data_IF_101568972923
#
_entry.id   IF_101568972923
#
_cell.length_a   1.000
_cell.length_b   1.000
_cell.length_c   1.000
_cell.angle_alpha   90.00
_cell.angle_beta   90.00
_cell.angle_gamma   90.00
#
_symmetry.space_group_name_H-M   'P 1'
#
loop_
_entity.id
_entity.type
_entity.pdbx_description
1 polymer ?
#
# COMPACT_ATOMS: atom_id res chain seq x y z
N UNK A 1 -38.40 -5.13 24.61
CA UNK A 1 -37.24 -4.38 23.65
C UNK A 1 -36.04 -5.03 24.36
N UNK A 2 -35.67 -5.39 25.52
CA UNK A 2 -34.12 -5.62 26.52
C UNK A 2 -33.17 -6.69 24.85
N UNK A 3 -34.29 -7.63 25.02
CA UNK A 3 -33.79 -8.49 23.93
C UNK A 3 -32.84 -8.53 22.67
N UNK A 4 -33.87 -7.45 21.98
CA UNK A 4 -32.86 -7.33 20.34
C UNK A 4 -32.24 -6.00 20.72
N UNK A 5 -31.43 -5.54 22.25
CA UNK A 5 -30.37 -4.34 22.25
C UNK A 5 -29.35 -5.12 22.94
N UNK A 6 -29.86 -7.00 23.56
CA UNK A 6 -28.57 -8.22 23.43
C UNK A 6 -28.09 -8.83 22.25
N UNK A 7 -29.21 -8.72 21.75
CA UNK A 7 -28.68 -9.88 20.28
C UNK A 7 -27.92 -8.36 19.31
N UNK A 8 -28.51 -7.14 19.30
CA UNK A 8 -27.63 -6.55 18.71
C UNK A 8 -26.61 -6.55 19.18
N UNK A 9 -25.98 -6.32 20.21
CA UNK A 9 -24.69 -6.44 21.06
C UNK A 9 -23.88 -7.50 20.90
N UNK A 10 -24.25 -8.70 20.39
CA UNK A 10 -23.33 -10.24 20.48
C UNK A 10 -23.40 -10.08 19.00
N UNK A 11 -23.99 -9.01 17.93
CA UNK A 11 -23.50 -9.17 16.42
C UNK A 11 -22.22 -8.77 16.19
N UNK A 12 -21.15 -7.68 17.34
CA UNK A 12 -20.36 -6.76 17.04
C UNK A 12 -19.17 -7.54 17.30
N UNK A 13 -19.25 -8.87 17.42
CA UNK A 13 -18.12 -9.66 17.98
C UNK A 13 -17.10 -10.04 17.15
N UNK A 14 -15.85 -9.34 16.79
CA UNK A 14 -14.71 -9.55 16.08
C UNK A 14 -13.61 -9.95 17.15
N UNK A 15 -13.56 -11.41 16.67
CA UNK A 15 -12.40 -12.45 17.64
C UNK A 15 -11.58 -11.18 17.89
N UNK A 16 -10.55 -11.17 19.02
CA UNK A 16 -8.99 -10.62 19.26
C UNK A 16 -8.43 -11.01 18.68
N UNK A 17 -7.69 -12.02 18.10
CA UNK A 17 -6.74 -12.48 16.83
C UNK A 17 -6.87 -11.60 15.91
N UNK A 18 -7.87 -11.66 15.12
CA UNK A 18 -8.86 -10.85 14.04
C UNK A 18 -7.83 -9.30 14.16
N UNK A 19 -8.22 -8.76 15.02
CA UNK A 19 -8.01 -7.21 15.28
C UNK A 19 -6.29 -6.89 16.04
N UNK A 20 -6.46 -7.59 16.41
CA UNK A 20 -4.64 -7.77 16.90
C UNK A 20 -3.44 -7.94 15.72
N UNK A 21 -3.68 -8.63 14.99
CA UNK A 21 -3.39 -8.78 13.83
C UNK A 21 -3.33 -7.57 12.89
N UNK A 22 -4.63 -6.72 12.71
CA UNK A 22 -4.78 -5.97 12.37
C UNK A 22 -3.77 -4.77 12.64
N UNK A 23 -4.00 -4.21 14.04
CA UNK A 23 -3.07 -3.65 14.47
C UNK A 23 -1.35 -3.85 14.69
N UNK A 24 -1.34 -5.03 14.51
CA UNK A 24 -0.01 -5.74 14.01
C UNK A 24 1.22 -5.41 12.76
N UNK A 25 -0.46 -5.04 11.56
CA UNK A 25 0.09 -4.77 10.11
C UNK A 25 0.31 -3.11 10.05
N UNK A 26 0.03 -2.82 11.19
CA UNK A 26 0.05 -1.13 10.87
C UNK A 26 1.52 -0.80 12.33
N UNK A 27 1.48 -2.35 13.02
CA UNK A 27 2.86 -1.67 13.64
C UNK A 27 3.88 -2.27 13.07
N UNK A 28 4.07 -2.74 11.97
CA UNK A 28 4.94 -3.30 10.51
C UNK A 28 5.33 -2.41 10.01
N UNK A 29 4.13 -1.78 9.54
CA UNK A 29 3.78 -0.32 8.48
C UNK A 29 4.98 0.67 9.07
N UNK A 30 4.71 1.21 10.34
CA UNK A 30 5.39 2.19 11.25
C UNK A 30 6.59 1.65 10.82
N UNK A 31 7.17 0.53 12.12
CA UNK A 31 8.44 0.16 11.82
C UNK A 31 9.31 0.26 10.62
N UNK A 32 8.61 0.11 8.94
CA UNK A 32 8.86 0.06 7.51
C UNK A 32 9.34 1.65 7.58
N UNK A 33 8.07 2.71 7.60
CA UNK A 33 8.37 4.08 7.59
C UNK A 33 9.29 4.89 8.09
N UNK A 34 9.93 4.11 9.34
CA UNK A 34 10.39 4.66 10.37
C UNK A 34 11.69 4.41 10.44
N UNK A 35 11.62 2.82 10.62
CA UNK A 35 12.75 2.73 10.80
C UNK A 35 13.99 1.70 9.41
N UNK A 36 14.54 2.88 8.40
CA UNK A 36 14.70 2.22 7.33
C UNK A 36 15.53 0.77 7.29
N UNK A 37 16.33 0.40 8.31
CA UNK A 37 17.32 -0.69 8.62
C UNK A 37 16.25 -2.06 8.64
N UNK A 38 14.94 -2.07 9.22
CA UNK A 38 14.40 -2.90 9.03
C UNK A 38 13.12 -2.89 8.18
N UNK A 39 13.14 -2.10 7.06
CA UNK A 39 12.08 -1.86 6.36
C UNK A 39 11.92 -3.29 5.59
N UNK A 40 12.76 -4.26 5.14
CA UNK A 40 12.80 -5.14 4.54
C UNK A 40 12.11 -6.30 5.45
N UNK A 41 12.27 -6.41 6.64
CA UNK A 41 11.94 -7.31 7.61
C UNK A 41 10.76 -7.12 8.02
N UNK A 42 10.15 -6.05 8.26
CA UNK A 42 8.30 -4.95 8.35
C UNK A 42 7.97 -5.38 7.11
N UNK A 43 8.38 -5.37 5.82
CA UNK A 43 7.39 -5.90 4.61
C UNK A 43 7.03 -6.82 4.61
N UNK A 44 8.49 -8.02 4.84
CA UNK A 44 7.86 -9.33 4.99
C UNK A 44 6.91 -9.76 6.30
N UNK A 45 6.87 -8.99 7.31
CA UNK A 45 5.99 -9.48 8.62
C UNK A 45 4.59 -9.09 8.26
N UNK A 46 4.35 -7.50 7.21
CA UNK A 46 3.35 -7.24 6.72
C UNK A 46 2.73 -8.27 5.80
N UNK A 47 3.19 -8.55 4.92
CA UNK A 47 2.93 -9.89 3.40
C UNK A 47 2.23 -11.04 4.85
N UNK A 48 3.21 -11.49 5.67
CA UNK A 48 2.64 -13.18 6.67
C UNK A 48 1.46 -11.89 7.65
N UNK A 49 1.41 -11.30 7.77
CA UNK A 49 -0.19 -10.57 9.11
C UNK A 49 -0.93 -10.34 7.69
N UNK A 50 -0.87 -9.73 6.66
CA UNK A 50 -2.13 -9.76 5.76
C UNK A 50 -2.70 -11.32 5.15
N UNK A 51 -2.13 -12.02 5.11
CA UNK A 51 -2.47 -13.85 5.11
C UNK A 51 -2.82 -14.39 6.38
N UNK A 52 -2.20 -14.11 7.54
CA UNK A 52 -2.54 -14.31 8.94
C UNK A 52 -3.62 -13.79 9.08
N UNK A 53 -4.58 -12.49 8.52
CA UNK A 53 -5.54 -11.91 9.00
C UNK A 53 -6.81 -12.75 8.02
N UNK A 54 -6.54 -13.28 6.39
CA UNK A 54 -7.49 -13.79 5.75
C UNK A 54 -7.44 -14.89 6.26
N UNK A 55 -6.70 -15.83 6.90
CA UNK A 55 -6.81 -17.29 7.49
C UNK A 55 -7.69 -17.80 8.61
N UNK A 56 -7.40 -15.91 9.78
CA UNK A 56 -7.98 -16.18 10.84
C UNK A 56 -9.45 -15.91 11.09
N UNK A 57 -9.84 -14.80 9.64
CA UNK A 57 -10.95 -14.57 9.00
C UNK A 57 -12.07 -16.02 9.08
N UNK A 58 -11.51 -17.09 8.52
CA UNK A 58 -12.32 -18.49 8.41
C UNK A 58 -12.38 -19.08 9.40
N UNK A 59 -11.21 -19.11 10.66
CA UNK A 59 -12.25 -19.14 11.94
C UNK A 59 -13.01 -18.78 12.89
N UNK A 60 -13.10 -16.94 12.63
CA UNK A 60 -14.42 -16.62 13.14
C UNK A 60 -15.13 -17.01 13.13
N UNK A 61 -16.24 -17.29 14.39
CA UNK A 61 -17.40 -18.12 15.52
C UNK A 61 -18.03 -17.63 13.94
N UNK A 62 -19.11 -18.45 13.53
CA UNK A 62 -20.25 -18.04 12.71
C UNK A 62 -21.14 -17.24 13.13
N UNK A 63 -21.21 -16.58 14.39
CA UNK A 63 -22.34 -15.60 15.39
C UNK A 63 -21.68 -14.20 15.18
N UNK A 64 -20.66 -13.93 14.44
CA UNK A 64 -20.03 -12.77 14.75
C UNK A 64 -19.58 -11.91 12.92
N UNK A 65 -20.00 -10.80 13.19
CA UNK A 65 -19.48 -10.17 11.86
C UNK A 65 -18.00 -9.60 12.48
N UNK A 66 -17.11 -9.25 11.52
CA UNK A 66 -16.02 -8.47 11.68
C UNK A 66 -16.49 -7.22 11.45
N UNK A 67 -15.91 -6.29 12.96
CA UNK A 67 -16.25 -4.84 12.91
C UNK A 67 -15.12 -4.13 11.70
N UNK A 68 -16.25 -3.45 11.19
CA UNK A 68 -15.30 -2.76 9.81
C UNK A 68 -14.14 -1.99 10.48
N UNK A 69 -14.85 -0.96 11.29
CA UNK A 69 -13.77 0.13 11.86
C UNK A 69 -12.39 -0.58 12.75
N UNK A 70 -12.80 -1.55 13.24
CA UNK A 70 -11.72 -2.26 14.14
C UNK A 70 -10.40 -3.05 13.21
N UNK A 71 -10.72 -3.50 12.25
CA UNK A 71 -9.63 -3.88 11.36
C UNK A 71 -9.63 -3.11 10.21
N UNK A 72 -10.46 -2.97 9.33
CA UNK A 72 -10.10 -2.03 7.73
C UNK A 72 -9.25 -0.75 8.25
N UNK A 73 -9.82 0.19 9.31
CA UNK A 73 -9.25 1.08 9.27
C UNK A 73 -7.41 1.08 9.61
N UNK A 74 -7.11 0.29 10.70
CA UNK A 74 -5.40 0.02 10.81
C UNK A 74 -4.63 -0.59 9.76
N UNK A 75 -5.46 -1.43 8.74
CA UNK A 75 -4.92 -1.93 7.61
C UNK A 75 -5.09 -0.37 6.34
N UNK A 76 -6.40 -0.06 6.49
CA UNK A 76 -5.88 0.93 5.57
C UNK A 76 -5.00 2.01 6.10
N UNK A 77 -4.66 2.40 6.99
CA UNK A 77 -3.46 3.31 7.65
C UNK A 77 -2.11 3.02 7.21
N UNK A 78 -2.03 1.62 7.73
CA UNK A 78 -0.65 0.74 7.49
C UNK A 78 -0.39 0.93 5.59
N UNK A 79 -1.45 0.44 5.16
CA UNK A 79 -1.36 0.67 3.14
C UNK A 79 -0.66 1.70 3.15
N UNK A 80 -1.64 2.81 3.43
CA UNK A 80 -0.46 4.75 3.38
C UNK A 80 0.81 4.21 3.75
N UNK A 81 0.95 4.18 5.01
CA UNK A 81 2.28 4.40 5.56
C UNK A 81 3.46 3.60 4.83
N UNK A 82 2.95 2.73 4.19
CA UNK A 82 4.04 1.37 3.43
C UNK A 82 4.10 2.40 1.91
N UNK A 83 3.38 2.89 1.76
CA UNK A 83 3.44 3.59 0.24
C UNK A 83 4.26 5.27 0.20
N UNK A 84 3.72 5.29 1.62
CA UNK A 84 4.82 6.87 1.77
C UNK A 84 6.87 6.78 2.07
N UNK A 85 6.93 5.24 2.34
CA UNK A 85 8.27 4.96 2.15
C UNK A 85 8.60 5.43 0.22
N UNK A 86 8.01 5.06 -0.16
CA UNK A 86 8.42 5.69 -1.52
C UNK A 86 8.64 6.94 -1.89
N UNK A 87 8.50 7.95 -1.13
CA UNK A 87 8.57 9.65 -2.29
C UNK A 87 9.96 9.44 -2.47
N UNK A 88 9.90 10.11 -3.53
CA UNK A 88 11.10 10.01 -4.81
C UNK A 88 11.23 8.78 -5.70
N UNK A 89 10.18 8.07 -5.54
CA UNK A 89 10.15 6.95 -6.06
C UNK A 89 9.02 6.84 -7.36
N UNK A 90 9.28 6.78 -8.62
CA UNK A 90 8.02 6.37 -9.54
C UNK A 90 8.25 5.06 -10.35
N UNK A 91 7.37 4.43 -9.86
CA UNK A 91 7.06 2.65 -10.32
C UNK A 91 6.36 3.20 -11.67
N UNK A 92 6.48 2.72 -12.13
CA UNK A 92 5.48 1.96 -13.47
C UNK A 92 4.45 1.01 -12.78
N UNK A 93 3.54 1.77 -12.50
CA UNK A 93 2.36 0.77 -11.76
C UNK A 93 1.82 0.13 -12.31
N UNK A 94 1.64 0.16 -13.93
CA UNK A 94 0.49 -0.62 -14.99
C UNK A 94 1.17 -2.32 -14.63
N UNK A 95 2.20 -2.88 -14.65
CA UNK A 95 2.70 -4.32 -14.17
C UNK A 95 2.08 -4.89 -12.82
N UNK A 96 2.46 -4.16 -11.91
CA UNK A 96 1.68 -3.87 -10.47
C UNK A 96 0.18 -4.14 -10.13
N UNK A 97 -0.30 -2.98 -11.08
CA UNK A 97 -1.70 -3.04 -10.82
C UNK A 97 -2.65 -4.92 -11.12
N UNK A 98 -2.12 -5.38 -11.96
CA UNK A 98 -2.92 -6.46 -12.53
C UNK A 98 -2.67 -7.64 -11.55
N UNK A 99 -0.95 -7.49 -11.04
CA UNK A 99 -0.70 -8.36 -10.01
C UNK A 99 -1.30 -8.55 -8.75
N UNK A 100 -1.50 -6.68 -8.09
CA UNK A 100 -2.06 -6.76 -7.04
C UNK A 100 -3.87 -6.73 -6.74
N UNK A 101 -4.69 -6.84 -8.18
CA UNK A 101 -5.92 -7.51 -8.29
C UNK A 101 -5.93 -8.86 -8.19
N UNK A 102 -4.78 -9.70 -9.01
CA UNK A 102 -5.28 -10.82 -8.44
C UNK A 102 -4.85 -11.84 -6.80
N UNK A 103 -3.69 -11.01 -6.84
CA UNK A 103 -3.45 -11.32 -5.31
C UNK A 103 -4.01 -10.97 -3.98
N UNK A 104 -5.26 -9.90 -4.21
CA UNK A 104 -5.99 -9.82 -3.71
C UNK A 104 -7.26 -10.42 -4.09
N UNK A 105 -7.65 -10.69 -5.12
CA UNK A 105 -8.88 -11.92 -4.93
C UNK A 105 -8.53 -12.92 -4.70
N UNK A 106 -6.81 -13.35 -4.70
CA UNK A 106 -6.77 -15.17 -3.99
C UNK A 106 -6.96 -14.66 -2.16
N UNK A 107 -6.47 -13.72 -1.98
CA UNK A 107 -6.77 -13.27 -0.61
C UNK A 107 -8.64 -12.84 -0.25
N UNK A 108 -9.19 -12.59 -0.58
CA UNK A 108 -10.50 -12.25 -0.76
C UNK A 108 -10.98 -13.69 -0.70
N UNK A 109 -11.01 -14.91 -1.26
CA UNK A 109 -11.78 -16.23 -1.36
C UNK A 109 -12.26 -16.11 0.69
N UNK A 110 -10.91 -16.60 1.63
CA UNK A 110 -11.16 -16.75 2.94
C UNK A 110 -12.31 -15.28 3.52
N UNK A 111 -11.81 -14.52 3.26
CA UNK A 111 -12.58 -13.21 3.87
C UNK A 111 -13.96 -13.60 3.26
N UNK A 112 -14.49 -13.63 1.94
CA UNK A 112 -16.00 -14.00 1.13
C UNK A 112 -16.68 -15.54 2.10
N UNK A 113 -15.79 -16.30 2.15
CA UNK A 113 -16.52 -17.56 3.06
C UNK A 113 -16.62 -17.26 4.55
N UNK A 114 -16.25 -16.28 4.55
CA UNK A 114 -16.37 -15.79 6.54
C UNK A 114 -17.39 -14.77 6.13
N UNK A 115 -17.51 -13.92 5.51
CA UNK A 115 -18.78 -12.93 5.47
C UNK A 115 -19.89 -13.67 5.04
N UNK A 116 -20.38 -14.66 3.95
CA UNK A 116 -21.21 -15.39 3.87
C UNK A 116 -21.62 -15.94 4.63
N UNK A 117 -21.15 -16.67 5.68
CA UNK A 117 -21.54 -17.34 6.98
C UNK A 117 -22.29 -16.58 7.87
N UNK A 118 -21.51 -15.62 7.99
CA UNK A 118 -22.11 -14.11 8.74
C UNK A 118 -23.11 -13.69 8.39
N UNK A 119 -23.76 -13.61 6.62
CA UNK A 119 -24.09 -12.59 6.18
C UNK A 119 -26.16 -13.29 6.47
N UNK A 120 -26.23 -14.29 6.73
CA UNK A 120 -27.53 -14.85 7.53
C UNK A 120 -28.67 -13.86 7.14
N UNK A 121 -27.79 -12.87 8.03
CA UNK A 121 -29.12 -11.88 8.86
C UNK A 121 -28.63 -10.57 8.83
N UNK A 122 -27.96 -10.51 8.16
CA UNK A 122 -28.09 -8.95 7.07
C UNK A 122 -28.51 -8.50 5.97
N UNK A 123 -29.20 -7.28 5.99
CA UNK A 123 -29.49 -6.93 4.47
C UNK A 123 -28.65 -6.70 3.68
N UNK A 124 -29.63 -7.05 2.24
CA UNK A 124 -28.74 -7.00 0.95
C UNK A 124 -27.75 -5.50 0.83
N UNK A 125 -28.19 -4.55 1.25
CA UNK A 125 -27.78 -3.41 0.86
C UNK A 125 -26.34 -3.29 1.78
N UNK A 126 -26.51 -3.74 2.97
CA UNK A 126 -25.51 -3.49 3.71
C UNK A 126 -24.52 -4.48 3.81
N UNK A 127 -24.74 -5.65 3.43
CA UNK A 127 -23.89 -6.38 2.61
C UNK A 127 -22.86 -6.12 1.79
N UNK A 128 -23.97 -5.75 0.47
CA UNK A 128 -22.96 -5.07 -0.73
C UNK A 128 -21.79 -3.77 -0.69
N UNK A 129 -21.98 -2.66 0.49
CA UNK A 129 -21.51 -1.75 0.87
C UNK A 129 -20.45 -2.45 1.49
N UNK A 130 -20.15 -3.60 2.59
CA UNK A 130 -19.33 -4.30 3.77
C UNK A 130 -18.10 -4.93 2.31
N UNK A 131 -18.93 -5.06 1.66
CA UNK A 131 -18.51 -6.73 0.89
C UNK A 131 -17.36 -5.60 -0.24
N UNK A 132 -17.43 -4.13 -0.67
CA UNK A 132 -16.98 -3.07 -1.04
C UNK A 132 -15.91 -2.41 -1.10
N UNK A 133 -15.96 -2.33 0.44
CA UNK A 133 -15.29 -2.09 1.37
C UNK A 133 -13.64 -2.91 2.07
N UNK A 134 -14.36 -4.37 2.06
CA UNK A 134 -13.52 -5.08 2.10
C UNK A 134 -12.56 -5.50 0.84
N UNK A 135 -13.05 -5.55 -0.20
CA UNK A 135 -12.76 -5.53 -1.35
C UNK A 135 -11.46 -4.17 -1.54
N UNK A 136 -11.72 -2.83 -1.27
CA UNK A 136 -11.22 -1.78 -1.51
C UNK A 136 -10.02 -1.74 -0.98
N UNK A 137 -10.21 -2.17 0.44
CA UNK A 137 -8.93 -1.97 1.55
C UNK A 137 -8.29 -3.41 1.53
N UNK A 138 -8.61 -4.65 1.13
CA UNK A 138 -7.69 -5.06 0.57
C UNK A 138 -6.73 -5.45 -0.54
N UNK A 139 -7.26 -5.08 -1.82
CA UNK A 139 -6.77 -4.34 -3.09
C UNK A 139 -5.75 -3.29 -2.50
N UNK A 140 -6.50 -2.26 -1.94
CA UNK A 140 -4.93 -0.78 -1.67
C UNK A 140 -3.70 -1.61 -0.57
N UNK A 141 -4.22 -2.46 0.55
CA UNK A 141 -3.15 -3.24 0.97
C UNK A 141 -1.89 -4.43 -0.28
N UNK A 142 -2.87 -4.80 -0.76
CA UNK A 142 -2.05 -5.81 -1.87
C UNK A 142 -0.95 -4.87 -2.59
N UNK A 143 -1.67 -3.75 -3.48
CA UNK A 143 -0.93 -2.82 -4.35
C UNK A 143 0.09 -1.78 -3.67
N UNK A 144 -0.14 -1.58 -2.59
CA UNK A 144 1.00 -0.38 -2.13
C UNK A 144 1.65 -1.41 -1.51
N UNK A 145 1.47 -2.45 -0.96
CA UNK A 145 2.75 -3.69 -0.41
C UNK A 145 3.46 -3.77 -1.75
N UNK A 146 3.11 -4.28 -2.85
CA UNK A 146 3.93 -4.68 -4.15
C UNK A 146 4.80 -3.57 -4.77
N UNK A 147 3.89 -2.16 -4.49
CA UNK A 147 4.84 -1.20 -4.96
C UNK A 147 5.78 -0.87 -4.03
N UNK A 148 5.66 -1.13 -2.46
CA UNK A 148 6.97 -0.80 -1.62
C UNK A 148 7.85 -1.95 -2.12
N UNK A 149 7.90 -3.27 -2.08
CA UNK A 149 8.64 -4.29 -2.09
C UNK A 149 8.65 -4.34 -3.85
N UNK A 150 8.78 -3.84 -4.80
CA UNK A 150 8.87 -3.67 -6.08
C UNK A 150 10.67 -2.93 -6.17
N UNK A 151 10.72 -1.83 -4.99
CA UNK A 151 12.42 -1.57 -5.11
C UNK A 151 12.86 -1.84 -3.96
N UNK A 152 11.93 -2.11 -2.83
CA UNK A 152 12.85 -2.20 -1.30
C UNK A 152 13.84 -3.68 -1.41
N UNK A 153 13.07 -4.45 -2.10
CA UNK A 153 13.55 -6.46 -3.00
C UNK A 153 14.38 -6.41 -4.11
N UNK A 154 14.44 -4.90 -4.57
CA UNK A 154 15.23 -5.08 -5.72
C UNK A 154 17.17 -5.01 -5.61
N UNK A 155 17.63 -5.92 -5.88
CA UNK A 155 18.82 -6.08 -5.96
C UNK A 155 19.91 -5.53 -7.34
N UNK A 156 19.03 -5.26 -8.12
CA UNK A 156 19.63 -4.33 -9.39
C UNK A 156 20.27 -3.40 -8.95
N UNK A 157 21.27 -3.22 -9.93
CA UNK A 157 22.44 -2.08 -9.88
C UNK A 157 21.71 -0.89 -10.26
N UNK A 158 21.12 -0.96 -11.22
CA UNK A 158 20.08 -0.05 -12.02
C UNK A 158 20.97 0.92 -13.38
N UNK A 159 20.56 1.02 -14.13
CA UNK A 159 21.21 1.77 -15.31
C UNK A 159 21.43 3.61 -15.06
N UNK A 160 22.33 4.08 -14.91
CA UNK A 160 22.08 5.21 -14.34
C UNK A 160 22.72 6.22 -16.67
N UNK A 161 21.83 7.46 -16.28
CA UNK A 161 22.24 8.62 -17.49
C UNK A 161 22.10 9.82 -17.04
N UNK A 162 22.59 10.55 -17.40
CA UNK A 162 22.63 11.97 -17.00
C UNK A 162 21.55 12.92 -17.76
N UNK A 163 20.62 13.24 -17.47
CA UNK A 163 19.28 13.74 -17.62
C UNK A 163 18.72 15.20 -17.59
N UNK A 164 18.33 16.14 -18.42
CA UNK A 164 17.98 17.24 -18.45
C UNK A 164 16.35 17.61 -18.12
N UNK A 165 17.00 18.68 -16.39
CA UNK A 165 15.33 19.03 -16.41
C UNK A 165 15.00 20.00 -17.18
N UNK A 166 13.38 19.74 -17.91
CA UNK A 166 12.72 20.45 -18.63
C UNK A 166 11.82 21.18 -18.32
N UNK A 167 11.09 21.25 -17.18
CA UNK A 167 10.47 22.16 -16.54
C UNK A 167 10.18 21.62 -14.49
N UNK A 168 10.60 22.74 -14.24
CA UNK A 168 9.73 22.62 -12.43
C UNK A 168 8.41 23.46 -12.47
N UNK A 169 7.33 22.72 -11.56
CA UNK A 169 6.40 22.92 -11.78
C UNK A 169 5.65 23.14 -10.06
N UNK A 170 4.55 23.60 -9.47
CA UNK A 170 4.41 23.22 -8.34
C UNK A 170 2.83 23.16 -8.11
N UNK A 171 2.44 22.06 -7.61
CA UNK A 171 0.77 21.78 -7.83
C UNK A 171 0.16 21.85 -6.06
N UNK A 172 -0.06 22.96 -5.95
CA UNK A 172 -0.63 23.48 -4.66
C UNK A 172 0.40 23.50 -3.63
N UNK A 173 0.66 22.40 -2.95
CA UNK A 173 1.87 22.01 -1.66
C UNK A 173 2.47 21.40 -2.45
N UNK A 174 2.59 20.63 -3.47
CA UNK A 174 3.65 19.54 -3.87
C UNK A 174 4.68 20.38 -5.05
N UNK A 175 6.06 20.12 -4.91
CA UNK A 175 7.33 20.65 -5.96
C UNK A 175 6.93 19.39 -7.01
N UNK A 176 7.18 19.59 -7.97
CA UNK A 176 7.77 18.45 -9.02
C UNK A 176 8.91 19.32 -10.11
N UNK A 177 9.39 18.30 -10.57
CA UNK A 177 10.64 18.08 -11.88
C UNK A 177 10.09 17.02 -12.78
N UNK A 178 9.98 17.57 -13.98
CA UNK A 178 9.79 17.34 -15.04
C UNK A 178 11.26 17.02 -16.10
N UNK A 179 11.39 15.73 -15.97
CA UNK A 179 13.22 15.34 -17.20
C UNK A 179 12.98 14.20 -18.31
N UNK A 180 13.46 14.63 -18.95
CA UNK A 180 13.55 13.64 -20.52
C UNK A 180 14.19 12.96 -20.26
N UNK A 181 13.80 11.39 -20.64
CA UNK A 181 14.38 9.63 -20.62
C UNK A 181 13.68 9.25 -21.73
N UNK A 182 14.78 8.89 -22.42
CA UNK A 182 14.40 8.30 -23.59
C UNK A 182 13.27 8.59 -24.04
N UNK A 183 13.64 9.87 -24.36
CA UNK A 183 12.26 10.60 -25.22
C UNK A 183 10.58 10.29 -24.59
N UNK A 184 10.67 10.15 -22.92
CA UNK A 184 9.83 10.08 -22.63
C UNK A 184 9.65 11.47 -21.60
N UNK A 185 8.82 12.09 -20.86
CA UNK A 185 8.81 12.72 -19.88
C UNK A 185 8.52 12.30 -18.25
N UNK A 186 9.42 11.97 -17.71
CA UNK A 186 9.36 11.62 -16.39
C UNK A 186 8.73 12.64 -15.38
N UNK A 187 8.31 12.62 -14.08
CA UNK A 187 7.64 13.43 -13.37
C UNK A 187 8.20 13.07 -11.83
N UNK A 188 9.10 13.96 -11.34
CA UNK A 188 9.85 13.48 -9.49
C UNK A 188 8.99 14.31 -8.90
N UNK A 189 8.38 13.58 -7.84
CA UNK A 189 8.08 15.07 -7.39
C UNK A 189 9.49 14.96 -6.24
N UNK A 190 9.47 16.55 -5.58
CA UNK A 190 11.12 16.82 -5.08
C UNK A 190 10.46 17.58 -3.83
N UNK A 191 11.77 17.75 -2.98
CA UNK A 191 11.30 18.38 -1.97
C UNK A 191 11.63 19.80 -2.23
N UNK A 192 10.95 20.24 -1.25
CA UNK A 192 10.88 22.38 -1.16
C UNK A 192 12.29 22.81 -1.26
N UNK A 193 13.22 21.41 -0.46
CA UNK A 193 15.13 22.32 -0.98
C UNK A 193 15.13 21.96 -2.04
N UNK A 194 15.12 21.40 -2.50
CA UNK A 194 15.60 20.56 -3.92
C UNK A 194 15.17 21.43 -5.33
N UNK A 195 13.67 22.24 -4.91
CA UNK A 195 12.91 22.65 -5.66
C UNK A 195 13.72 24.24 -5.69
N UNK A 196 14.35 25.08 -4.90
CA UNK A 196 14.80 26.08 -4.45
C UNK A 196 16.54 25.86 -4.91
N UNK A 197 16.73 24.75 -5.23
CA UNK A 197 18.18 24.78 -5.67
C UNK A 197 18.62 23.96 -7.45
N UNK A 198 17.24 23.36 -8.19
CA UNK A 198 17.72 23.09 -9.20
C UNK A 198 16.34 23.74 -10.37
N UNK A 199 17.34 24.29 -11.40
CA UNK A 199 16.56 25.12 -12.58
C UNK A 199 16.15 24.54 -13.43
N UNK A 200 15.27 24.15 -14.38
CA UNK A 200 14.91 23.83 -15.73
C UNK A 200 16.41 23.95 -16.74
N UNK A 201 17.06 23.41 -17.18
CA UNK A 201 18.29 23.13 -18.09
C UNK A 201 19.25 22.93 -17.38
N UNK A 202 19.35 22.22 -15.92
CA UNK A 202 20.06 21.70 -15.14
C UNK A 202 19.78 20.44 -15.21
N UNK A 203 21.34 19.67 -15.19
CA UNK A 203 21.64 18.43 -15.27
C UNK A 203 21.65 17.41 -13.98
N UNK A 204 20.51 16.62 -13.91
CA UNK A 204 20.26 15.02 -13.25
C UNK A 204 20.75 13.67 -13.38
N UNK A 205 21.07 13.42 -12.38
CA UNK A 205 21.78 11.37 -12.56
C UNK A 205 20.16 10.95 -12.97
N UNK A 206 19.67 10.56 -13.29
CA UNK A 206 18.37 9.33 -13.22
C UNK A 206 18.90 7.73 -13.90
N UNK A 207 18.34 6.96 -12.85
CA UNK A 207 18.90 5.82 -12.55
C UNK A 207 17.48 4.63 -13.01
N UNK A 208 16.92 4.24 -13.87
CA UNK A 208 16.20 3.29 -13.68
C UNK A 208 16.97 1.79 -13.69
N UNK A 209 15.88 1.30 -12.54
CA UNK A 209 15.56 -0.03 -11.90
C UNK A 209 14.70 -1.27 -12.48
N UNK A 210 14.93 -2.34 -13.08
CA UNK A 210 13.70 -3.05 -13.33
C UNK A 210 12.69 -3.52 -12.73
N UNK A 211 13.20 -3.31 -10.96
CA UNK A 211 12.09 -3.57 -10.40
C UNK A 211 11.99 -5.07 -9.98
N UNK A 212 12.01 -5.55 -8.68
CA UNK A 212 11.75 -6.53 -7.93
C UNK A 212 10.49 -7.93 -8.80
N UNK A 213 9.89 -7.43 -8.44
CA UNK A 213 8.65 -7.70 -9.56
C UNK A 213 8.27 -6.89 -11.15
N UNK A 214 9.75 -7.12 -12.12
CA UNK A 214 9.61 -6.07 -13.20
C UNK A 214 8.42 -5.16 -13.51
N UNK A 215 8.85 -4.11 -12.35
CA UNK A 215 7.74 -3.15 -13.09
C UNK A 215 8.80 -1.59 -12.54
N UNK A 216 9.46 -1.67 -14.10
CA UNK A 216 10.51 -0.49 -13.80
C UNK A 216 9.99 0.93 -12.86
N UNK A 217 11.13 0.86 -12.35
CA UNK A 217 11.06 2.35 -11.51
C UNK A 217 12.38 3.57 -11.53
N UNK A 218 12.45 4.71 -11.10
CA UNK A 218 13.33 5.81 -11.31
C UNK A 218 13.59 6.07 -10.49
N UNK A 219 15.10 6.73 -10.26
CA UNK A 219 15.43 7.32 -8.87
C UNK A 219 16.06 8.61 -9.69
N UNK A 220 16.58 10.33 -8.95
CA UNK A 220 17.42 10.99 -9.76
C UNK A 220 18.12 11.20 -8.22
N UNK A 221 18.98 11.96 -9.23
CA UNK A 221 20.34 12.25 -7.85
C UNK A 221 20.75 13.48 -8.24
N UNK A 222 21.06 14.72 -7.51
CA UNK A 222 21.87 15.89 -8.19
C UNK A 222 22.94 15.79 -8.44
N UNK A 223 23.80 16.14 -9.36
CA UNK A 223 25.10 15.79 -9.68
C UNK A 223 25.86 16.41 -8.84
N UNK A 224 25.50 17.42 -8.31
CA UNK A 224 26.51 18.17 -7.23
C UNK A 224 25.97 17.83 -5.70
N UNK A 225 25.82 16.06 -5.57
CA UNK A 225 26.08 15.90 -3.80
C UNK A 225 27.08 14.30 -4.12
N UNK A 226 27.86 15.12 -3.60
CA UNK A 226 29.65 14.07 -3.24
C UNK A 226 29.15 12.74 -2.12
#
# INVERSE_FOLDING_TARGET
MVNRAREARRKLFTPKPVVYTAWGLLAAALVAHFVPALETVALVLYAVGLIALCLLALTAPKKGTIAVPRVFLPMLAAAFLIVGCQIGMRPDESPLVWRSILLALILLIPLMISEKQAAADIDRGRFAARVFVVVGVLWMSCAFWLIATNSVFDADVGMSHISTVTQMRTEGDSCHMDVVWDGRTLDFPVSRADFSEIAAGDEVLVTEYDGFWGAPYYTWESPQSP
#
